data_IF_045988579733
#
_entry.id   IF_045988579733
#
_cell.length_a   1.000
_cell.length_b   1.000
_cell.length_c   1.000
_cell.angle_alpha   90.00
_cell.angle_beta   90.00
_cell.angle_gamma   90.00
#
_symmetry.space_group_name_H-M   'P 1'
#
loop_
_entity.id
_entity.type
_entity.pdbx_description
1 polymer ?
#
# COMPACT_ATOMS: atom_id res chain seq x y z
N UNK A 1 5.95 7.69 14.28
CA UNK A 1 6.76 7.27 12.69
C UNK A 1 5.30 7.51 11.75
N UNK A 2 5.67 7.76 10.75
CA UNK A 2 4.26 8.10 9.66
C UNK A 2 4.45 7.96 8.26
N UNK A 3 3.96 7.33 7.83
CA UNK A 3 4.00 7.18 5.96
C UNK A 3 3.03 8.32 5.24
N UNK A 4 3.81 8.79 4.11
CA UNK A 4 2.92 9.76 3.40
C UNK A 4 3.38 10.55 2.03
N UNK A 5 2.88 10.64 1.05
CA UNK A 5 3.43 10.34 0.01
C UNK A 5 3.50 12.36 -0.05
N UNK A 6 3.31 13.04 0.41
CA UNK A 6 3.55 14.52 0.85
C UNK A 6 2.72 15.20 2.10
N UNK A 7 3.78 15.62 2.59
CA UNK A 7 3.94 15.90 4.16
C UNK A 7 4.30 17.58 4.45
N UNK A 8 3.65 18.70 3.67
CA UNK A 8 3.89 19.76 4.17
C UNK A 8 3.65 20.28 5.41
N UNK A 9 2.64 20.31 5.67
CA UNK A 9 2.16 20.18 7.15
C UNK A 9 2.78 19.52 8.09
N UNK A 10 3.22 17.76 8.20
CA UNK A 10 4.35 17.36 8.99
C UNK A 10 5.44 17.81 9.24
N UNK A 11 6.39 18.36 7.91
CA UNK A 11 7.47 19.11 7.69
C UNK A 11 7.27 20.32 8.94
N UNK A 12 6.30 20.94 9.08
CA UNK A 12 6.08 22.36 9.66
C UNK A 12 5.67 22.03 11.02
N UNK A 13 5.04 20.73 11.28
CA UNK A 13 5.17 19.61 12.79
C UNK A 13 6.63 19.77 13.55
N UNK A 14 7.42 19.54 12.53
CA UNK A 14 8.43 19.02 13.11
C UNK A 14 9.21 18.01 12.86
N UNK A 15 8.33 17.25 11.96
CA UNK A 15 8.85 15.48 11.29
C UNK A 15 9.84 15.72 10.39
N UNK A 16 10.54 14.94 10.57
CA UNK A 16 12.21 14.84 9.55
C UNK A 16 11.37 13.80 8.61
N UNK A 17 12.35 13.30 7.53
CA UNK A 17 12.34 12.46 6.47
C UNK A 17 13.25 11.49 7.28
N UNK A 18 13.16 10.42 6.72
CA UNK A 18 14.11 9.29 7.85
C UNK A 18 14.36 8.45 6.24
N UNK A 19 13.36 7.95 5.58
CA UNK A 19 13.49 7.14 4.07
C UNK A 19 12.85 7.53 3.45
N UNK A 20 13.07 6.93 2.13
CA UNK A 20 11.83 7.27 0.61
C UNK A 20 11.86 5.68 0.02
N UNK A 21 10.76 5.02 -0.04
CA UNK A 21 10.34 4.29 -1.09
C UNK A 21 10.09 4.57 -2.49
N UNK A 22 10.49 3.37 -3.13
CA UNK A 22 10.78 3.85 -4.97
C UNK A 22 9.72 4.52 -5.21
N UNK A 23 8.18 3.71 -4.68
CA UNK A 23 6.93 4.12 -5.23
C UNK A 23 6.77 5.79 -4.63
N UNK A 24 7.25 6.15 -4.02
CA UNK A 24 7.43 7.56 -3.53
C UNK A 24 6.60 7.77 -2.43
N UNK A 25 6.45 6.71 -1.38
CA UNK A 25 6.15 7.33 -0.29
C UNK A 25 7.43 7.46 0.55
N UNK A 26 7.38 8.26 1.39
CA UNK A 26 8.23 8.79 2.36
C UNK A 26 7.74 8.45 3.93
N UNK A 27 9.22 8.08 4.96
CA UNK A 27 8.92 7.78 5.93
C UNK A 27 9.12 8.96 6.79
N UNK A 28 8.51 9.42 7.84
CA UNK A 28 8.57 10.54 8.38
C UNK A 28 8.81 9.60 10.04
N UNK A 29 9.49 10.77 10.31
CA UNK A 29 9.48 10.69 11.97
C UNK A 29 9.46 12.23 12.93
N UNK A 30 8.85 11.86 14.26
CA UNK A 30 9.14 13.23 15.26
C UNK A 30 10.54 12.30 16.35
N UNK A 31 11.60 13.06 16.39
CA UNK A 31 12.59 12.80 17.81
C UNK A 31 11.72 13.34 18.79
N UNK A 32 11.47 12.74 20.00
CA UNK A 32 10.96 12.96 21.32
C UNK A 32 12.19 13.00 22.12
N UNK A 33 13.33 12.81 21.92
CA UNK A 33 14.50 12.60 23.11
C UNK A 33 15.53 13.03 21.85
N UNK A 34 16.85 13.33 22.38
CA UNK A 34 17.98 13.95 21.82
C UNK A 34 19.15 12.94 20.70
N UNK A 35 18.70 11.71 21.48
CA UNK A 35 19.45 10.69 21.07
C UNK A 35 18.48 9.39 20.11
N UNK A 36 17.23 10.06 19.85
CA UNK A 36 16.18 9.05 18.99
C UNK A 36 17.02 9.07 17.25
N UNK A 37 17.00 7.84 16.91
CA UNK A 37 17.79 7.35 15.79
C UNK A 37 16.67 7.26 14.97
N UNK A 38 17.11 7.50 13.15
CA UNK A 38 15.91 7.54 12.42
C UNK A 38 15.40 5.96 12.31
N UNK A 39 13.84 5.80 11.89
CA UNK A 39 13.97 4.65 11.39
C UNK A 39 14.00 4.40 9.84
N UNK A 40 14.22 2.86 9.52
CA UNK A 40 14.26 2.98 8.29
C UNK A 40 12.94 1.96 7.82
N UNK A 41 12.63 2.06 6.17
CA UNK A 41 12.02 0.83 5.68
C UNK A 41 12.78 -0.55 5.67
N UNK A 42 11.79 -1.44 5.48
CA UNK A 42 12.53 -2.80 5.59
C UNK A 42 12.99 -2.82 3.96
N UNK A 43 13.74 -3.57 3.35
CA UNK A 43 13.89 -3.91 1.91
C UNK A 43 12.56 -4.51 1.44
N UNK A 44 11.91 -4.73 1.54
CA UNK A 44 10.95 -5.34 1.06
C UNK A 44 10.06 -4.02 0.54
N UNK A 45 9.97 -2.84 1.72
CA UNK A 45 8.70 -1.72 1.61
C UNK A 45 9.60 -0.79 1.10
N UNK A 46 10.97 -0.64 0.92
CA UNK A 46 11.98 0.13 0.49
C UNK A 46 11.71 0.08 -1.17
N UNK A 47 12.14 -0.94 -1.54
CA UNK A 47 11.63 -1.91 -3.03
C UNK A 47 10.57 -2.43 -3.20
N UNK A 48 9.24 -1.53 -3.85
CA UNK A 48 7.72 -2.53 -3.65
C UNK A 48 8.03 -3.44 -5.00
N UNK A 49 7.16 -4.54 -5.10
CA UNK A 49 7.12 -4.87 -5.84
C UNK A 49 6.57 -6.79 -5.85
N UNK A 50 5.91 -7.46 -6.59
CA UNK A 50 5.63 -8.74 -6.50
C UNK A 50 6.32 -10.01 -7.57
N UNK A 51 6.51 -10.86 -7.47
CA UNK A 51 6.78 -11.47 -8.63
C UNK A 51 5.66 -12.02 -9.87
N UNK A 52 4.50 -12.21 -9.31
CA UNK A 52 3.36 -12.58 -9.97
C UNK A 52 2.71 -11.62 -10.88
N UNK A 53 2.30 -12.05 -12.21
CA UNK A 53 1.86 -11.36 -13.20
C UNK A 53 0.27 -10.98 -12.50
N UNK A 54 -0.45 -9.86 -12.83
CA UNK A 54 -1.78 -9.75 -13.05
C UNK A 54 -1.60 -8.27 -11.64
N UNK A 55 -3.10 -8.39 -11.64
CA UNK A 55 -3.11 -7.36 -9.96
C UNK A 55 -2.93 -8.91 -8.58
N UNK A 56 -2.48 -8.34 -7.92
CA UNK A 56 -2.24 -8.39 -6.39
C UNK A 56 -2.38 -7.83 -5.41
N UNK A 57 -3.42 -7.88 -4.23
CA UNK A 57 -3.72 -7.46 -3.69
C UNK A 57 -3.27 -7.45 -2.24
N UNK A 58 -2.47 -6.87 -1.21
CA UNK A 58 -2.97 -6.54 -0.19
C UNK A 58 -3.42 -6.25 0.74
N UNK A 59 -4.26 -6.50 1.68
CA UNK A 59 -4.93 -5.39 2.59
C UNK A 59 -5.50 -6.27 4.00
N UNK A 60 -5.55 -5.31 5.05
CA UNK A 60 -5.72 -5.32 5.98
C UNK A 60 -7.33 -5.04 6.74
N UNK A 61 -7.95 -5.08 7.92
CA UNK A 61 -8.80 -4.84 8.71
C UNK A 61 -8.69 -3.41 8.88
N UNK A 62 -7.46 -2.84 8.71
CA UNK A 62 -7.44 -1.54 9.43
C UNK A 62 -8.29 0.11 9.16
N UNK A 63 -9.14 -0.27 7.84
CA UNK A 63 -9.92 0.79 7.33
C UNK A 63 -11.03 0.24 6.76
N UNK A 64 -12.29 0.12 7.63
CA UNK A 64 -13.53 -0.36 7.32
C UNK A 64 -14.07 -0.63 5.79
N UNK A 65 -13.52 0.36 4.85
CA UNK A 65 -13.42 0.38 3.84
C UNK A 65 -12.98 -0.99 2.83
N UNK A 66 -12.05 -1.51 3.04
CA UNK A 66 -11.46 -2.66 2.58
C UNK A 66 -12.58 -3.66 2.90
N UNK A 67 -13.14 -3.84 4.49
CA UNK A 67 -14.26 -5.04 4.27
C UNK A 67 -15.02 -4.48 3.22
N UNK A 68 -15.52 -3.28 2.81
CA UNK A 68 -16.58 -3.40 1.79
C UNK A 68 -16.52 -3.23 0.46
N UNK A 69 -15.27 -3.15 -0.07
CA UNK A 69 -14.38 -3.18 -1.29
C UNK A 69 -14.23 -3.99 -1.85
N UNK A 70 -13.27 -4.59 -1.23
CA UNK A 70 -12.24 -5.63 -1.82
C UNK A 70 -13.12 -6.72 -2.06
N UNK A 71 -14.22 -7.41 -1.58
CA UNK A 71 -15.40 -8.20 -1.90
C UNK A 71 -15.64 -7.88 -3.67
N UNK A 72 -15.85 -6.78 -3.79
CA UNK A 72 -16.67 -6.14 -4.86
C UNK A 72 -15.52 -6.51 -5.95
N UNK A 73 -14.38 -5.69 -5.50
CA UNK A 73 -13.90 -5.43 -6.93
C UNK A 73 -13.03 -7.52 -7.22
N UNK A 74 -13.15 -8.39 -6.23
CA UNK A 74 -12.95 -9.11 -6.37
C UNK A 74 -13.93 -10.09 -7.62
N UNK A 75 -15.76 -9.99 -7.09
CA UNK A 75 -16.22 -10.03 -7.62
C UNK A 75 -16.51 -9.43 -9.43
N UNK A 76 -15.56 -8.08 -9.19
CA UNK A 76 -15.87 -7.69 -10.51
C UNK A 76 -14.89 -8.07 -11.54
N UNK A 77 -13.60 -8.23 -10.76
CA UNK A 77 -12.35 -9.27 -11.54
C UNK A 77 -12.98 -10.45 -12.15
N UNK A 78 -13.32 -11.36 -11.27
CA UNK A 78 -13.88 -12.85 -11.76
C UNK A 78 -15.19 -12.24 -12.84
N UNK A 79 -15.95 -11.53 -13.16
CA UNK A 79 -17.01 -11.11 -14.32
C UNK A 79 -16.18 -10.67 -15.23
N UNK A 80 -15.02 -9.86 -15.53
CA UNK A 80 -14.52 -9.28 -16.44
C UNK A 80 -13.34 -10.65 -16.75
N UNK A 81 -12.93 -11.70 -16.03
CA UNK A 81 -11.79 -12.12 -16.38
C UNK A 81 -10.17 -11.54 -16.30
N UNK A 82 -10.66 -10.95 -15.13
CA UNK A 82 -9.37 -10.56 -14.87
C UNK A 82 -8.86 -11.22 -13.40
N UNK A 83 -7.44 -11.22 -14.05
CA UNK A 83 -6.33 -11.89 -13.28
C UNK A 83 -6.21 -11.11 -11.60
N UNK A 84 -7.07 -11.24 -10.44
CA UNK A 84 -6.51 -10.72 -9.39
C UNK A 84 -5.96 -11.80 -8.01
N UNK A 85 -5.43 -11.65 -7.45
CA UNK A 85 -4.46 -12.57 -6.52
C UNK A 85 -5.36 -11.27 -5.11
N UNK A 86 -5.64 -11.71 -4.14
CA UNK A 86 -5.81 -11.26 -2.71
C UNK A 86 -4.99 -11.56 -1.88
N UNK A 87 -4.63 -10.83 -1.14
CA UNK A 87 -3.99 -11.59 0.05
C UNK A 87 -4.21 -10.84 1.73
N UNK A 88 -5.21 -11.17 2.37
CA UNK A 88 -5.62 -10.61 3.29
C UNK A 88 -4.71 -11.06 5.17
N UNK A 89 -4.46 -9.71 5.13
CA UNK A 89 -3.05 -9.70 6.32
C UNK A 89 -3.79 -9.70 7.30
N UNK A 90 -3.31 -10.69 8.14
CA UNK A 90 -4.45 -10.86 9.86
C UNK A 90 -3.13 -11.44 10.71
N UNK A 91 -1.69 -10.62 10.83
CA UNK A 91 -0.84 -11.18 11.79
C UNK A 91 0.78 -9.97 11.55
N UNK A 92 1.15 -9.99 12.82
CA UNK A 92 2.15 -9.13 12.59
C UNK A 92 3.08 -9.49 11.73
N UNK A 93 3.63 -10.51 11.78
CA UNK A 93 4.47 -11.26 10.59
C UNK A 93 4.30 -11.26 9.55
N UNK A 94 3.10 -11.70 8.69
CA UNK A 94 2.86 -11.05 7.63
C UNK A 94 2.80 -9.68 6.87
N UNK A 95 2.47 -8.64 7.79
CA UNK A 95 2.54 -7.22 7.75
C UNK A 95 3.55 -6.59 7.24
N UNK A 96 4.65 -7.42 8.00
CA UNK A 96 6.08 -7.00 8.27
C UNK A 96 6.66 -7.18 6.77
N UNK A 97 6.56 -8.33 6.25
CA UNK A 97 6.84 -9.23 5.41
C UNK A 97 6.05 -8.36 3.74
N UNK A 98 4.75 -7.54 3.79
CA UNK A 98 4.33 -6.71 2.75
C UNK A 98 5.25 -6.29 2.11
N UNK A 99 5.35 -6.53 0.81
CA UNK A 99 6.66 -5.97 -0.53
C UNK A 99 5.91 -4.70 -1.11
N UNK A 100 5.83 -3.71 0.47
CA UNK A 100 5.27 -2.25 0.15
C UNK A 100 5.38 -1.55 1.82
N UNK A 101 5.49 -0.26 1.49
CA UNK A 101 5.65 0.76 2.82
C UNK A 101 4.42 0.80 3.42
N UNK A 102 3.12 0.29 2.93
CA UNK A 102 1.82 0.80 3.53
C UNK A 102 1.34 -1.07 3.32
N UNK A 103 0.31 -1.02 4.44
CA UNK A 103 -0.06 -2.65 5.27
C UNK A 103 -1.73 -2.47 4.77
N UNK A 104 -2.50 -1.11 4.78
CA UNK A 104 -4.18 -1.27 4.74
C UNK A 104 -4.11 -1.33 3.69
N UNK A 105 -3.91 -1.20 2.20
CA UNK A 105 -4.01 -1.68 1.06
C UNK A 105 -2.88 -1.32 -0.10
N UNK A 106 -2.30 -2.21 -0.44
CA UNK A 106 -1.03 -1.98 -1.74
C UNK A 106 -1.97 -2.74 -2.77
N UNK A 107 -1.89 -1.98 -4.02
CA UNK A 107 -2.30 -3.23 -5.40
C UNK A 107 -1.35 -2.89 -5.76
N UNK A 108 -0.78 -4.25 -6.43
CA UNK A 108 0.62 -4.22 -8.00
C UNK A 108 -0.67 -4.81 -9.11
N UNK A 109 0.48 -4.84 -9.92
CA UNK A 109 0.25 -4.86 -11.72
C UNK A 109 1.06 -5.29 -12.13
N UNK A 110 0.97 -6.74 -12.46
CA UNK A 110 2.67 -7.26 -13.96
C UNK A 110 4.20 -6.82 -12.64
N UNK A 111 3.70 -7.29 -11.32
CA UNK A 111 4.68 -6.81 -10.33
C UNK A 111 5.18 -5.21 -9.59
N UNK A 112 4.59 -4.30 -10.82
CA UNK A 112 4.61 -3.38 -9.82
C UNK A 112 3.74 -2.59 -8.99
N UNK A 113 3.95 -1.73 -8.02
CA UNK A 113 3.34 -1.57 -7.70
C UNK A 113 2.49 -0.25 -8.23
N UNK A 114 1.10 0.03 -7.83
CA UNK A 114 0.13 0.48 -8.64
C UNK A 114 -0.61 1.81 -7.45
N UNK A 115 -0.82 1.51 -6.36
CA UNK A 115 -1.73 2.32 -5.87
C UNK A 115 -1.63 1.64 -3.94
N UNK A 116 -1.76 2.84 -3.21
CA UNK A 116 -2.17 2.59 -1.87
C UNK A 116 -4.00 3.17 -1.68
N UNK A 117 -4.38 3.44 -2.90
CA UNK A 117 -5.50 3.77 -2.54
C UNK A 117 -6.38 2.70 -2.31
N UNK A 118 -7.93 2.61 -1.48
CA UNK A 118 -9.05 1.96 -1.57
C UNK A 118 -9.38 2.27 -3.12
N UNK A 119 -9.73 0.80 -3.87
CA UNK A 119 -10.64 1.10 -5.04
C UNK A 119 -12.09 0.53 -4.98
N UNK A 120 -12.76 1.27 -5.73
CA UNK A 120 -14.35 0.76 -5.91
C UNK A 120 -14.02 -0.18 -6.91
N UNK A 121 -15.01 -0.77 -7.23
CA UNK A 121 -15.15 -2.31 -8.45
C UNK A 121 -14.69 -1.49 -9.63
N UNK A 122 -15.55 0.28 -9.36
CA UNK A 122 -15.42 1.05 -10.80
C UNK A 122 -13.76 1.43 -10.95
N UNK A 123 -13.18 1.81 -10.11
CA UNK A 123 -12.13 2.57 -10.13
C UNK A 123 -11.13 1.48 -10.78
N UNK A 124 -11.19 0.00 -9.89
CA UNK A 124 -10.29 -1.09 -10.06
C UNK A 124 -10.64 -1.69 -11.76
N UNK A 125 -11.56 -1.69 -12.11
CA UNK A 125 -12.05 -1.73 -13.83
C UNK A 125 -11.28 -0.57 -14.62
N UNK A 126 -11.20 0.51 -14.12
CA UNK A 126 -10.91 1.61 -15.32
C UNK A 126 -9.12 0.85 -15.07
N UNK A 127 -8.40 0.39 -13.71
CA UNK A 127 -6.99 0.36 -14.30
C UNK A 127 -6.77 -0.59 -14.49
N UNK A 128 -7.78 -1.90 -14.83
CA UNK A 128 -7.60 -2.75 -15.53
C UNK A 128 -7.59 -2.52 -17.20
N UNK A 129 -7.98 -1.10 -17.38
CA UNK A 129 -8.71 -0.75 -18.49
C UNK A 129 -10.08 -1.12 -19.33
N UNK A 130 -10.55 -1.15 -18.29
CA UNK A 130 -12.11 -2.00 -18.94
C UNK A 130 -13.14 -0.36 -18.92
N UNK A 131 -13.92 -0.38 -19.70
CA UNK A 131 -14.61 0.97 -20.17
C UNK A 131 -16.47 0.41 -19.08
N UNK A 132 -16.42 0.95 -18.03
CA UNK A 132 -18.30 1.00 -17.48
C UNK A 132 -18.79 2.07 -18.14
#
# INVERSE_FOLDING_TARGET
MLVSVSAPYLAYKGFLQADNSDCGITLLYLPLTGDAQPPRFRECARHPGVEESGFVLYYTDQCPYTYYWVPRVEEAAREHHISLKVIHITDRESARNVPAPVTTYALFRDGKFVTQAIQSDKKFLALAGVEV
#
